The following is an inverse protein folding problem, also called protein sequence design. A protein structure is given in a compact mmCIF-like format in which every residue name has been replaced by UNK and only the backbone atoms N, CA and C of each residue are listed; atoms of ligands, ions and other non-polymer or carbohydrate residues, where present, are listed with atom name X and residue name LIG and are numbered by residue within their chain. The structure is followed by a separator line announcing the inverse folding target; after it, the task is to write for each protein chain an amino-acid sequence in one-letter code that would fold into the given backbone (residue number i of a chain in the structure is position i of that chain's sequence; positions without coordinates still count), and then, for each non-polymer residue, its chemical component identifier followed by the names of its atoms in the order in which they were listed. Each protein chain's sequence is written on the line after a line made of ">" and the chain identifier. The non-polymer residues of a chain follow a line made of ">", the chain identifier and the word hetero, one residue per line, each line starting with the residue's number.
data_IF_868351348313
#
_entry.id   IF_868351348313
#
_cell.length_a   1.000
_cell.length_b   1.000
_cell.length_c   1.000
_cell.angle_alpha   90.00
_cell.angle_beta   90.00
_cell.angle_gamma   90.00
#
_symmetry.space_group_name_H-M   'P 1'
#
loop_
_entity.id
_entity.type
_entity.pdbx_description
1 polymer ?
#
# COMPACT_ATOMS: atom_id res chain seq x y z
N UNK A 1 10.07 -22.75 -5.95
CA UNK A 1 9.26 -21.76 -6.28
C UNK A 1 8.97 -21.50 -5.48
N UNK A 2 8.37 -20.07 -5.57
CA UNK A 2 8.04 -19.06 -4.69
C UNK A 2 6.42 -19.11 -4.12
N UNK A 3 5.73 -19.65 -4.58
CA UNK A 3 3.90 -19.99 -4.69
C UNK A 3 3.73 -21.73 -4.91
N UNK A 4 3.28 -21.69 -3.28
CA UNK A 4 2.84 -23.60 -2.79
C UNK A 4 1.40 -22.94 -4.00
N UNK A 5 1.24 -23.92 -4.97
CA UNK A 5 0.26 -24.38 -5.91
C UNK A 5 -0.61 -25.07 -5.22
N UNK A 6 -2.13 -24.54 -5.16
CA UNK A 6 -3.79 -24.97 -4.84
C UNK A 6 -4.32 -25.86 -5.34
N UNK A 7 -5.14 -26.82 -5.20
CA UNK A 7 -6.17 -27.06 -6.24
C UNK A 7 -7.00 -26.64 -5.71
N UNK A 8 -7.61 -26.22 -7.20
CA UNK A 8 -8.86 -25.46 -7.39
C UNK A 8 -9.66 -26.55 -6.65
N UNK A 9 -10.01 -27.57 -6.93
CA UNK A 9 -11.23 -28.15 -5.94
C UNK A 9 -11.05 -28.94 -4.75
N UNK A 10 -10.01 -27.95 -4.12
CA UNK A 10 -9.54 -28.46 -2.72
C UNK A 10 -11.06 -27.69 -1.49
N UNK A 11 -11.66 -28.48 -0.76
CA UNK A 11 -12.77 -27.87 -0.18
C UNK A 11 -12.23 -26.79 1.36
N UNK A 12 -10.39 -27.33 1.20
CA UNK A 12 -9.92 -26.12 1.49
C UNK A 12 -9.17 -24.80 1.04
N UNK A 13 -9.27 -24.79 -0.18
CA UNK A 13 -8.75 -23.79 -0.69
C UNK A 13 -8.70 -21.92 -0.10
N UNK A 14 -8.84 -22.03 0.30
CA UNK A 14 -8.92 -20.26 0.77
C UNK A 14 -7.73 -20.48 1.83
N UNK A 15 -8.02 -22.22 3.06
CA UNK A 15 -6.70 -22.07 3.70
C UNK A 15 -5.28 -22.42 2.91
N UNK A 16 -5.22 -23.13 2.12
CA UNK A 16 -4.13 -23.53 1.50
C UNK A 16 -3.60 -22.31 0.70
N UNK A 17 -4.53 -21.27 0.01
CA UNK A 17 -4.04 -20.04 -0.62
C UNK A 17 -3.73 -18.95 0.46
N UNK A 18 -4.04 -18.67 1.73
CA UNK A 18 -3.44 -17.70 2.65
C UNK A 18 -1.91 -18.71 3.15
N UNK A 19 -1.87 -19.62 3.39
CA UNK A 19 -0.86 -20.22 3.85
C UNK A 19 0.39 -20.33 2.65
N UNK A 20 0.16 -20.33 1.26
CA UNK A 20 1.06 -19.42 -0.08
C UNK A 20 1.21 -18.47 0.45
N UNK A 21 0.05 -17.24 0.51
CA UNK A 21 0.41 -16.27 0.53
C UNK A 21 1.39 -15.56 1.85
N UNK A 22 1.07 -16.53 3.17
CA UNK A 22 1.92 -16.55 4.13
C UNK A 22 3.59 -17.03 4.02
N UNK A 23 3.56 -17.98 3.39
CA UNK A 23 5.30 -18.10 2.43
C UNK A 23 5.44 -17.54 2.06
N UNK A 24 5.13 -16.25 0.78
CA UNK A 24 5.39 -15.69 0.40
C UNK A 24 6.07 -14.20 1.18
N UNK A 25 6.26 -13.97 1.89
CA UNK A 25 6.18 -12.64 2.98
C UNK A 25 7.41 -12.37 2.75
N UNK A 26 8.12 -13.46 3.33
CA UNK A 26 9.95 -12.65 2.94
C UNK A 26 10.20 -12.82 1.85
N UNK A 27 9.94 -13.13 0.69
CA UNK A 27 10.50 -13.05 -0.95
C UNK A 27 9.63 -11.81 -0.78
N UNK A 28 8.62 -11.05 -0.88
CA UNK A 28 7.76 -9.95 -1.13
C UNK A 28 8.65 -8.87 -0.79
N UNK A 29 9.10 -8.98 0.84
CA UNK A 29 9.92 -8.16 1.55
C UNK A 29 11.10 -8.08 0.44
N UNK A 30 12.07 -8.86 0.44
CA UNK A 30 13.23 -8.74 -0.68
C UNK A 30 12.94 -8.15 -1.79
N UNK A 31 11.42 -9.05 -2.21
CA UNK A 31 11.07 -8.72 -4.02
C UNK A 31 11.51 -10.37 -4.66
N UNK A 32 11.26 -10.17 -6.27
CA UNK A 32 11.95 -11.12 -6.69
C UNK A 32 12.02 -10.52 -8.40
N UNK A 33 13.43 -9.85 -8.26
CA UNK A 33 13.87 -9.48 -9.56
C UNK A 33 13.16 -9.80 -10.68
N UNK A 34 14.04 -11.40 -10.71
CA UNK A 34 13.89 -12.02 -11.87
C UNK A 34 12.35 -12.84 -12.55
N UNK A 35 11.38 -12.45 -11.45
CA UNK A 35 9.87 -12.51 -11.96
C UNK A 35 9.22 -10.90 -12.00
N UNK A 36 10.22 -9.48 -12.22
CA UNK A 36 10.02 -8.28 -11.87
C UNK A 36 8.81 -7.93 -10.95
N UNK A 37 8.82 -8.96 -9.36
CA UNK A 37 8.14 -8.22 -8.60
C UNK A 37 9.70 -7.44 -7.66
N UNK A 38 9.16 -5.94 -7.37
CA UNK A 38 9.81 -4.83 -6.72
C UNK A 38 10.13 -5.62 -4.90
N UNK A 39 10.80 -4.98 -4.55
CA UNK A 39 10.93 -5.29 -2.65
C UNK A 39 10.02 -4.24 -2.03
N UNK A 40 9.28 -4.70 -1.54
CA UNK A 40 8.16 -3.90 -0.40
C UNK A 40 8.36 -3.60 0.97
N UNK A 41 9.88 -3.48 0.89
CA UNK A 41 10.55 -3.14 2.28
C UNK A 41 12.18 -2.24 1.69
N UNK A 42 11.93 -1.22 1.30
CA UNK A 42 10.93 -0.31 0.84
C UNK A 42 10.36 -0.61 -0.44
N UNK A 43 8.78 -0.74 -0.63
CA UNK A 43 8.38 -0.63 -2.38
C UNK A 43 8.82 0.86 -2.64
N UNK A 44 9.51 1.06 -3.23
CA UNK A 44 9.70 2.44 -4.21
C UNK A 44 9.11 2.44 -5.22
N UNK A 45 8.09 3.56 -5.30
CA UNK A 45 7.57 4.20 -6.67
C UNK A 45 7.90 5.42 -6.97
N UNK A 46 9.25 5.57 -8.16
CA UNK A 46 9.85 6.20 -8.66
C UNK A 46 8.88 7.18 -9.65
N UNK A 47 7.89 6.99 -9.90
CA UNK A 47 6.95 7.81 -11.18
C UNK A 47 6.24 8.79 -10.03
N UNK A 48 6.35 9.79 -10.97
CA UNK A 48 5.28 10.97 -10.13
C UNK A 48 3.86 10.86 -10.32
N UNK A 49 3.15 10.63 -9.04
CA UNK A 49 1.61 10.32 -9.00
C UNK A 49 1.11 11.53 -8.95
N UNK A 50 -0.17 11.70 -9.27
CA UNK A 50 -0.96 13.30 -9.42
C UNK A 50 -1.83 12.69 -8.25
N UNK A 51 -1.81 13.22 -7.30
CA UNK A 51 -3.24 12.67 -5.77
C UNK A 51 -4.33 13.90 -6.07
N UNK A 52 -4.13 14.56 -6.94
CA UNK A 52 -5.08 15.92 -6.90
C UNK A 52 -5.20 16.89 -7.78
N UNK A 53 -6.06 17.19 -8.98
CA UNK A 53 -5.38 18.47 -9.56
C UNK A 53 -6.92 18.77 -10.49
N UNK A 54 -6.41 20.40 -10.26
CA UNK A 54 -7.67 21.39 -10.49
C UNK A 54 -7.14 22.60 -10.99
N UNK A 55 -7.54 23.23 -11.58
CA UNK A 55 -7.51 24.95 -11.51
C UNK A 55 -7.02 25.35 -10.26
N UNK A 56 -7.44 25.61 -9.85
CA UNK A 56 -6.78 26.05 -8.24
C UNK A 56 -5.92 25.56 -7.37
N UNK A 57 -5.72 24.28 -7.48
CA UNK A 57 -5.11 23.25 -6.60
C UNK A 57 -4.47 21.73 -7.63
N UNK A 58 -3.79 21.50 -7.40
CA UNK A 58 -2.71 20.19 -7.64
C UNK A 58 -1.47 19.71 -5.99
N UNK A 59 -1.59 18.86 -6.20
CA UNK A 59 -0.98 18.07 -5.10
C UNK A 59 0.04 16.16 -6.31
N UNK A 60 1.14 16.70 -6.14
CA UNK A 60 1.94 15.74 -6.78
C UNK A 60 2.99 15.17 -5.83
N UNK A 61 3.38 13.70 -5.74
CA UNK A 61 4.01 12.93 -4.94
C UNK A 61 5.38 12.36 -6.19
N UNK A 62 6.77 12.45 -5.79
CA UNK A 62 7.04 11.70 -6.49
C UNK A 62 8.15 11.01 -5.66
N UNK A 63 9.36 10.52 -5.99
CA UNK A 63 10.20 9.01 -5.04
C UNK A 63 9.86 8.90 -4.00
N UNK A 64 8.84 8.16 -3.98
CA UNK A 64 8.04 7.51 -2.61
C UNK A 64 8.76 6.17 -2.47
N UNK A 65 8.52 5.97 -1.02
CA UNK A 65 9.10 4.48 -0.35
C UNK A 65 8.10 4.26 0.68
N UNK A 66 7.64 3.07 0.22
CA UNK A 66 6.69 2.61 1.18
C UNK A 66 6.82 1.51 2.00
N UNK A 67 7.13 1.83 3.50
CA UNK A 67 7.44 0.59 4.54
C UNK A 67 6.13 -0.27 5.23
N UNK A 68 6.60 -0.83 5.52
CA UNK A 68 5.56 -1.68 6.84
C UNK A 68 4.58 -3.08 6.21
N UNK A 69 4.39 -2.74 4.66
CA UNK A 69 3.65 -3.47 4.10
C UNK A 69 3.85 -4.90 3.86
N UNK A 70 5.14 -5.03 3.84
CA UNK A 70 5.51 -6.64 3.82
C UNK A 70 4.95 -7.12 5.46
N UNK A 71 4.86 -6.65 6.17
CA UNK A 71 4.62 -7.04 7.58
C UNK A 71 3.05 -7.39 8.24
N UNK A 72 2.23 -7.64 7.13
CA UNK A 72 1.29 -8.41 7.72
C UNK A 72 1.21 -9.40 8.81
N UNK A 73 0.37 -9.50 9.81
CA UNK A 73 -0.04 -10.49 10.07
C UNK A 73 -1.31 -11.22 10.77
N UNK A 74 -2.23 -10.92 10.43
CA UNK A 74 -3.86 -11.12 10.18
C UNK A 74 -4.43 -10.60 8.47
N UNK A 75 -4.32 -11.90 8.04
CA UNK A 75 -4.36 -12.49 6.57
C UNK A 75 -5.48 -13.34 6.47
N UNK A 76 -6.49 -12.85 5.96
CA UNK A 76 -7.92 -13.76 5.73
C UNK A 76 -7.78 -13.50 4.32
N UNK A 77 -8.50 -15.23 4.15
CA UNK A 77 -8.67 -15.31 2.25
C UNK A 77 -10.08 -15.99 2.11
N UNK A 78 -10.62 -15.64 1.16
CA UNK A 78 -12.18 -16.12 0.65
C UNK A 78 -11.87 -16.57 -0.65
N UNK A 79 -11.60 -17.63 -1.21
CA UNK A 79 -11.37 -17.87 -2.72
C UNK A 79 -12.86 -18.64 -2.83
N UNK A 80 -12.80 -18.22 -4.65
CA UNK A 80 -14.79 -18.73 -4.40
C UNK A 80 -14.30 -19.02 -6.06
N UNK A 81 -14.56 -20.54 -6.35
CA UNK A 81 -14.48 -21.15 -7.85
C UNK A 81 -15.00 -20.71 -8.99
N UNK A 82 -16.65 -20.33 -8.83
CA UNK A 82 -17.88 -20.28 -9.69
C UNK A 82 -17.00 -18.40 -10.37
N UNK A 83 -16.99 -17.66 -9.62
CA UNK A 83 -16.07 -16.09 -9.67
C UNK A 83 -14.89 -16.92 -10.49
N UNK A 84 -14.14 -17.45 -9.77
CA UNK A 84 -12.54 -16.97 -9.88
C UNK A 84 -12.58 -16.13 -9.24
N UNK A 85 -12.48 -15.27 -7.92
CA UNK A 85 -12.74 -14.60 -7.14
C UNK A 85 -11.98 -14.85 -6.11
N UNK A 86 -10.60 -14.16 -5.51
CA UNK A 86 -9.78 -14.04 -4.57
C UNK A 86 -9.96 -13.02 -3.61
N UNK A 87 -10.89 -12.65 -2.62
CA UNK A 87 -10.75 -11.74 -1.40
C UNK A 87 -9.66 -11.92 -0.77
N UNK A 88 -8.92 -10.91 -0.59
CA UNK A 88 -7.81 -10.68 0.63
C UNK A 88 -8.21 -9.23 1.13
N UNK A 89 -8.10 -9.97 3.04
CA UNK A 89 -8.04 -9.14 3.96
C UNK A 89 -7.05 -9.23 4.77
N UNK A 90 -5.97 -7.83 4.78
CA UNK A 90 -4.99 -7.47 5.35
C UNK A 90 -4.89 -6.79 6.58
N UNK A 91 -4.33 -6.84 7.51
CA UNK A 91 -4.01 -5.56 8.42
C UNK A 91 -2.19 -5.23 8.60
N UNK A 92 -1.87 -4.37 8.20
CA UNK A 92 -0.71 -4.39 9.06
C UNK A 92 -0.73 -3.41 10.01
N UNK A 93 -0.02 -3.64 11.06
CA UNK A 93 -0.08 -2.29 12.22
C UNK A 93 0.83 -1.09 11.72
N UNK A 94 1.89 -1.16 11.04
CA UNK A 94 2.19 0.48 11.02
C UNK A 94 2.38 0.26 9.44
N UNK A 95 1.75 1.36 9.05
CA UNK A 95 2.38 1.47 6.92
C UNK A 95 3.41 3.07 7.21
N UNK A 96 4.45 3.27 7.09
CA UNK A 96 5.19 4.62 6.76
C UNK A 96 5.51 4.68 5.37
N UNK A 97 5.23 6.16 5.30
CA UNK A 97 5.40 6.74 4.00
C UNK A 97 6.31 7.62 4.03
N UNK A 98 7.65 7.69 2.71
CA UNK A 98 8.36 8.85 2.65
C UNK A 98 8.52 9.63 1.13
N UNK A 99 8.56 10.48 0.89
CA UNK A 99 8.39 11.45 -0.34
C UNK A 99 8.47 12.44 -0.77
N UNK A 100 9.12 12.92 -2.34
CA UNK A 100 8.78 14.33 -2.08
C UNK A 100 6.79 14.77 -2.30
N UNK A 101 6.90 15.69 -2.41
CA UNK A 101 5.96 16.39 -2.48
C UNK A 101 5.57 17.76 -3.50
N UNK A 102 4.79 17.60 -4.45
CA UNK A 102 4.84 18.95 -5.12
C UNK A 102 3.69 19.45 -5.07
N UNK A 103 3.43 20.72 -4.11
CA UNK A 103 1.45 21.13 -3.98
C UNK A 103 1.89 22.89 -4.33
N UNK A 104 0.82 22.55 -5.31
CA UNK A 104 0.14 24.47 -5.97
C UNK A 104 -1.20 24.61 -5.19
N UNK A 105 -1.19 25.43 -4.65
CA UNK A 105 -2.22 26.49 -4.11
C UNK A 105 -2.50 27.78 -4.85
N UNK A 106 -3.92 28.08 -5.65
CA UNK A 106 -4.02 28.97 -5.95
C UNK A 106 -5.31 30.37 -5.03
N UNK A 107 -4.76 30.90 -4.19
CA UNK A 107 -5.90 31.41 -3.17
C UNK A 107 -6.00 32.68 -3.64
N UNK A 108 -7.48 32.96 -3.99
CA UNK A 108 -8.05 33.92 -4.78
C UNK A 108 -8.31 35.19 -3.62
N UNK A 109 -8.34 34.63 -2.44
CA UNK A 109 -9.42 35.57 -1.25
C UNK A 109 -8.14 35.21 -0.05
N UNK A 110 -8.10 37.12 0.31
CA UNK A 110 -7.43 36.74 1.64
C UNK A 110 -7.64 35.75 2.50
N UNK A 111 -7.02 34.94 3.12
CA UNK A 111 -6.97 34.44 4.37
C UNK A 111 -6.79 35.21 6.16
N UNK A 112 -7.90 35.48 6.48
CA UNK A 112 -7.67 36.66 7.71
C UNK A 112 -8.52 35.42 8.87
N UNK A 113 -7.72 35.53 9.90
CA UNK A 113 -8.06 34.41 11.18
C UNK A 113 -7.47 35.07 12.08
N UNK A 114 -8.63 35.90 13.24
CA UNK A 114 -7.89 36.34 14.56
C UNK A 114 -8.54 34.69 15.88
N UNK A 115 -7.91 34.99 16.34
CA UNK A 115 -8.01 34.12 17.86
C UNK A 115 -6.91 33.67 18.89
N UNK A 116 -6.98 33.27 20.15
CA UNK A 116 -6.54 33.60 21.63
C UNK A 116 -5.22 32.56 21.29
N UNK A 117 -4.07 33.26 21.85
CA UNK A 117 -2.39 32.61 22.02
C UNK A 117 -2.35 32.58 23.39
N UNK A 118 -1.89 31.30 23.77
CA UNK A 118 -1.79 30.85 25.01
C UNK A 118 -0.28 30.11 25.20
N UNK A 119 0.50 31.08 26.32
CA UNK A 119 1.90 30.33 26.07
C UNK A 119 2.06 30.13 27.95
N UNK A 120 1.74 28.83 27.73
CA UNK A 120 1.70 28.25 29.17
C UNK A 120 3.84 27.84 29.32
N UNK A 121 4.19 28.44 30.05
CA UNK A 121 5.48 28.32 30.10
C UNK A 121 5.68 27.01 31.45
#
# INVERSE_FOLDING_TARGET
>A
SYISTCKRRDPNLSQCIQNSIMALREKLKSGMPELGVPAFEPLTIDDDLTLASSQTFSARTKDMNIYGISQFDDLKVKATIEGQFIELDLHFDEVKLEGDYDVMARILVPITSEGPIRLDA
#
